data_IF_586136977107
#
_entry.id   IF_586136977107
#
_cell.length_a   1.000
_cell.length_b   1.000
_cell.length_c   1.000
_cell.angle_alpha   90.00
_cell.angle_beta   90.00
_cell.angle_gamma   90.00
#
_symmetry.space_group_name_H-M   'P 1'
#
loop_
_entity.id
_entity.type
_entity.pdbx_description
1 polymer ?
#
# COMPACT_ATOMS: atom_id res chain seq x y z
N UNK A 1 -10.15 -17.23 -29.93
CA UNK A 1 -9.31 -16.81 -30.62
C UNK A 1 -9.04 -15.50 -30.13
N UNK A 2 -8.02 -14.81 -30.28
CA UNK A 2 -8.06 -13.08 -30.60
C UNK A 2 -8.10 -12.21 -31.64
N UNK A 3 -8.69 -10.88 -31.70
CA UNK A 3 -8.26 -10.33 -32.83
C UNK A 3 -7.35 -8.88 -32.25
N UNK A 4 -6.15 -8.77 -32.79
CA UNK A 4 -4.76 -8.00 -32.63
C UNK A 4 -5.26 -7.02 -33.49
N UNK A 5 -4.64 -5.62 -33.50
CA UNK A 5 -4.75 -4.61 -34.22
C UNK A 5 -2.92 -4.38 -34.32
N UNK A 6 -2.43 -4.24 -35.44
CA UNK A 6 -1.20 -4.13 -35.51
C UNK A 6 -1.08 -3.18 -36.65
N UNK A 7 0.56 -2.77 -37.17
CA UNK A 7 0.37 -2.00 -38.21
C UNK A 7 0.42 -1.74 -39.49
N UNK A 8 -0.24 -3.02 -40.16
CA UNK A 8 -1.12 -3.32 -41.34
C UNK A 8 -2.52 -3.77 -41.08
N UNK A 9 -3.01 -3.42 -40.02
CA UNK A 9 -4.15 -3.68 -39.50
C UNK A 9 -4.53 -4.64 -39.01
N UNK A 10 -5.78 -5.39 -39.17
CA UNK A 10 -6.45 -6.33 -37.74
C UNK A 10 -5.61 -7.85 -38.29
N UNK A 11 -5.53 -8.86 -37.44
CA UNK A 11 -4.97 -10.11 -37.48
C UNK A 11 -5.89 -10.81 -36.41
N UNK A 12 -6.46 -12.25 -37.19
CA UNK A 12 -6.98 -12.62 -36.21
C UNK A 12 -6.24 -13.84 -35.54
N UNK A 13 -5.97 -14.86 -34.47
CA UNK A 13 -5.46 -15.64 -33.84
C UNK A 13 -6.53 -16.13 -33.78
N UNK A 14 -6.53 -17.43 -34.27
CA UNK A 14 -7.20 -18.99 -33.88
C UNK A 14 -6.51 -19.97 -32.76
N UNK A 15 -7.44 -20.18 -32.36
CA UNK A 15 -6.70 -20.96 -31.05
C UNK A 15 -7.49 -22.19 -30.43
N UNK A 16 -6.57 -23.21 -30.68
CA UNK A 16 -7.06 -24.91 -30.34
C UNK A 16 -7.95 -25.34 -29.52
N UNK A 17 -7.85 -24.23 -28.17
CA UNK A 17 -8.15 -24.83 -27.03
C UNK A 17 -8.47 -23.89 -26.34
N UNK A 18 -8.19 -22.22 -26.54
CA UNK A 18 -8.69 -21.22 -25.24
C UNK A 18 -8.08 -20.23 -25.40
N UNK A 19 -8.23 -19.08 -24.72
CA UNK A 19 -7.63 -17.85 -24.74
C UNK A 19 -7.56 -17.36 -23.02
N UNK A 20 -5.73 -17.20 -22.84
CA UNK A 20 -5.41 -16.75 -20.98
C UNK A 20 -5.81 -15.40 -21.59
N UNK A 21 -6.43 -14.72 -20.60
CA UNK A 21 -6.73 -13.43 -20.21
C UNK A 21 -5.35 -13.20 -19.16
N UNK A 22 -4.37 -12.55 -19.22
CA UNK A 22 -2.95 -12.29 -17.91
C UNK A 22 -2.27 -11.00 -18.16
N UNK A 23 -3.54 -9.65 -18.39
CA UNK A 23 -3.02 -8.66 -18.76
C UNK A 23 -2.50 -7.82 -17.73
N UNK A 24 -3.00 -7.98 -16.70
CA UNK A 24 -2.72 -6.98 -15.43
C UNK A 24 -4.18 -6.73 -15.30
N UNK A 25 -4.43 -5.40 -14.35
CA UNK A 25 -5.02 -4.22 -13.87
C UNK A 25 -5.41 -3.44 -14.37
N UNK A 26 -5.70 -2.50 -13.57
CA UNK A 26 -6.51 -1.06 -14.29
C UNK A 26 -5.54 -0.11 -13.55
N UNK A 27 -4.31 0.19 -13.25
CA UNK A 27 -3.40 0.58 -12.17
C UNK A 27 -3.61 2.28 -12.55
N UNK A 28 -3.90 2.30 -14.02
CA UNK A 28 -3.05 3.68 -14.91
C UNK A 28 -4.30 3.86 -15.78
N UNK A 29 -5.68 3.59 -15.74
CA UNK A 29 -7.04 4.05 -16.25
C UNK A 29 -7.96 5.18 -15.13
N UNK A 30 -7.92 6.04 -15.15
CA UNK A 30 -8.53 6.78 -14.09
C UNK A 30 -9.96 6.46 -13.88
N UNK A 31 -10.49 6.50 -15.25
CA UNK A 31 -11.77 6.74 -15.34
C UNK A 31 -12.77 5.17 -14.73
N UNK A 32 -11.41 3.87 -15.04
CA UNK A 32 -12.25 2.39 -14.34
C UNK A 32 -11.73 2.87 -13.39
N UNK A 33 -10.93 3.16 -12.99
CA UNK A 33 -10.52 3.98 -10.89
C UNK A 33 -11.33 4.26 -10.55
N UNK A 34 -11.82 5.14 -11.16
CA UNK A 34 -13.26 5.76 -10.56
C UNK A 34 -14.53 5.50 -10.26
N UNK A 35 -14.79 4.54 -11.64
CA UNK A 35 -15.93 3.86 -11.67
C UNK A 35 -16.17 2.83 -10.63
N UNK A 36 -14.67 2.13 -10.36
CA UNK A 36 -14.57 0.25 -9.60
C UNK A 36 -14.52 0.64 -8.54
N UNK A 37 -13.38 1.85 -7.78
CA UNK A 37 -12.63 1.70 -6.38
C UNK A 37 -13.35 2.79 -6.02
N UNK A 38 -13.43 2.44 -4.60
CA UNK A 38 -13.63 3.48 -3.52
C UNK A 38 -13.14 4.85 -3.68
N UNK A 39 -14.03 6.01 -3.39
CA UNK A 39 -12.96 7.55 -3.55
C UNK A 39 -11.81 7.49 -2.24
N UNK A 40 -11.74 7.10 -1.27
CA UNK A 40 -11.37 6.92 -0.13
C UNK A 40 -9.70 5.61 -0.71
N UNK A 41 -9.81 4.90 -1.12
CA UNK A 41 -9.06 4.33 -1.66
C UNK A 41 -7.92 4.37 -3.07
N UNK A 42 -8.49 5.55 -3.25
CA UNK A 42 -7.75 6.36 -4.44
C UNK A 42 -6.57 7.51 -3.88
N UNK A 43 -7.06 8.01 -1.96
CA UNK A 43 -6.26 8.92 -2.10
C UNK A 43 -4.47 8.29 -1.59
N UNK A 44 -3.55 8.03 -2.73
CA UNK A 44 -2.78 7.38 -2.78
C UNK A 44 -1.38 8.42 -2.62
N UNK A 45 -0.45 8.18 -2.27
CA UNK A 45 0.69 8.80 -2.58
C UNK A 45 1.58 8.20 -4.21
N UNK A 46 1.61 7.24 -4.69
CA UNK A 46 1.96 7.14 -6.27
C UNK A 46 1.25 4.73 -5.83
N UNK A 47 1.52 4.27 -7.06
CA UNK A 47 1.32 3.20 -7.55
C UNK A 47 2.47 2.72 -6.94
N UNK A 48 3.16 1.79 -6.83
CA UNK A 48 4.20 0.55 -6.40
C UNK A 48 4.87 -0.01 -7.88
N UNK A 49 3.93 -0.58 -8.72
CA UNK A 49 3.37 -0.84 -9.96
C UNK A 49 4.34 0.10 -11.01
N UNK A 50 5.43 0.29 -11.80
CA UNK A 50 5.66 1.51 -12.20
C UNK A 50 5.42 0.74 -14.13
N UNK A 51 4.24 0.26 -14.13
CA UNK A 51 3.80 -0.05 -15.59
C UNK A 51 2.72 0.11 -16.55
N UNK A 52 3.05 1.51 -16.92
CA UNK A 52 1.53 2.66 -17.16
C UNK A 52 1.08 1.81 -18.09
N UNK A 53 0.82 0.61 -18.33
CA UNK A 53 0.48 -0.57 -19.69
C UNK A 53 -0.64 -1.46 -18.84
N UNK A 54 -1.31 -1.05 -17.43
CA UNK A 54 -1.75 -1.74 -17.06
C UNK A 54 -3.45 -0.78 -16.83
N UNK A 55 -4.13 -1.15 -18.12
CA UNK A 55 -5.26 -0.21 -18.43
C UNK A 55 -6.76 -0.67 -17.94
N UNK A 56 -6.54 -1.85 -18.49
CA UNK A 56 -7.80 -2.60 -17.76
C UNK A 56 -8.52 -3.42 -19.28
N UNK A 57 -7.21 -3.62 -20.29
CA UNK A 57 -8.24 -3.78 -21.64
C UNK A 57 -8.53 -5.21 -21.70
N UNK A 58 -7.56 -5.98 -21.15
CA UNK A 58 -8.89 -7.58 -20.69
C UNK A 58 -9.64 -7.63 -20.55
N UNK A 59 -9.99 -6.82 -19.35
CA UNK A 59 -11.37 -6.57 -18.54
C UNK A 59 -12.80 -6.06 -19.51
N UNK A 60 -12.16 -4.61 -20.19
CA UNK A 60 -12.92 -4.51 -21.66
C UNK A 60 -13.61 -5.37 -22.10
N UNK A 61 -12.37 -6.44 -23.06
CA UNK A 61 -12.53 -7.18 -24.07
C UNK A 61 -12.92 -8.61 -23.46
N UNK A 62 -13.22 -9.02 -22.39
CA UNK A 62 -13.89 -9.97 -21.58
C UNK A 62 -15.36 -9.27 -21.66
N UNK A 63 -15.54 -8.61 -20.68
CA UNK A 63 -17.25 -7.67 -20.84
C UNK A 63 -17.43 -7.59 -22.32
N UNK A 64 -17.08 -6.79 -23.06
CA UNK A 64 -17.54 -7.11 -24.46
C UNK A 64 -18.50 -8.84 -25.07
N UNK A 65 -17.72 -9.58 -24.77
CA UNK A 65 -18.33 -10.83 -24.70
C UNK A 65 -19.04 -11.60 -23.79
N UNK A 66 -19.61 -11.02 -23.04
CA UNK A 66 -20.29 -11.32 -21.57
C UNK A 66 -19.63 -11.90 -20.56
N UNK A 67 -18.50 -11.29 -19.87
CA UNK A 67 -17.73 -11.67 -19.03
C UNK A 67 -18.68 -10.90 -17.93
N UNK A 68 -18.37 -11.66 -16.71
CA UNK A 68 -18.84 -11.13 -15.34
C UNK A 68 -17.62 -10.62 -14.87
N UNK A 69 -17.44 -8.99 -14.36
CA UNK A 69 -16.75 -9.09 -13.31
C UNK A 69 -17.37 -8.77 -11.71
N UNK A 70 -16.18 -9.02 -10.85
CA UNK A 70 -16.41 -8.56 -9.48
C UNK A 70 -17.15 -7.77 -9.09
N UNK A 71 -18.07 -7.54 -7.91
CA UNK A 71 -19.23 -6.60 -7.47
C UNK A 71 -18.63 -5.53 -6.79
N UNK A 72 -19.08 -4.25 -7.28
CA UNK A 72 -18.08 -3.06 -6.95
C UNK A 72 -18.02 -2.78 -5.68
N UNK A 73 -17.29 -2.38 -4.38
CA UNK A 73 -16.15 -1.22 -4.93
C UNK A 73 -15.37 -2.62 -5.29
N UNK A 74 -14.31 -2.75 -6.02
CA UNK A 74 -13.17 -3.60 -6.30
C UNK A 74 -12.05 -2.49 -5.34
N UNK A 75 -11.12 -3.90 -4.54
CA UNK A 75 -9.80 -3.79 -3.30
C UNK A 75 -9.51 -2.81 -4.43
N UNK A 76 -8.20 -2.59 -3.36
CA UNK A 76 -6.64 -1.98 -4.01
C UNK A 76 -5.74 -3.07 -3.21
N UNK A 77 -5.00 -3.73 -3.47
CA UNK A 77 -3.56 -3.97 -2.71
C UNK A 77 -2.78 -2.76 -2.09
N UNK A 78 -3.19 -2.18 -1.18
CA UNK A 78 -2.32 -1.37 -0.43
C UNK A 78 -1.30 -1.89 0.04
N UNK A 79 -0.03 -0.91 0.27
CA UNK A 79 1.12 -1.17 0.87
C UNK A 79 1.58 -0.01 1.52
N UNK A 80 2.25 0.22 2.81
CA UNK A 80 2.81 1.10 3.26
C UNK A 80 3.97 0.90 2.50
N UNK A 81 4.48 2.53 1.72
CA UNK A 81 5.95 2.62 1.12
C UNK A 81 6.85 2.28 2.25
N UNK A 82 7.19 2.26 3.86
CA UNK A 82 7.82 2.38 4.73
C UNK A 82 7.28 1.14 5.22
N UNK A 83 8.00 -0.31 5.02
CA UNK A 83 7.91 -1.29 5.91
C UNK A 83 8.47 -1.85 7.66
N UNK A 84 9.51 -0.78 7.79
CA UNK A 84 9.98 -0.79 9.21
C UNK A 84 9.08 -0.10 10.12
N UNK A 85 8.87 -0.70 10.86
CA UNK A 85 7.78 -0.06 12.54
C UNK A 85 8.31 0.98 12.86
N UNK A 86 8.48 1.99 12.34
CA UNK A 86 8.99 3.34 13.07
C UNK A 86 8.15 3.77 13.71
N UNK A 87 7.62 4.46 14.91
CA UNK A 87 7.11 5.85 15.35
C UNK A 87 6.07 6.91 14.45
N UNK A 88 4.64 6.27 14.42
CA UNK A 88 4.23 7.24 13.31
C UNK A 88 3.50 8.10 14.12
N UNK A 89 3.51 9.40 13.51
CA UNK A 89 2.03 10.25 13.68
C UNK A 89 1.51 11.26 12.59
N UNK A 90 0.39 11.25 13.06
CA UNK A 90 -0.71 11.82 11.99
C UNK A 90 -0.21 13.89 12.10
N UNK A 91 -1.67 14.25 11.13
CA UNK A 91 -0.95 15.51 11.44
C UNK A 91 -1.70 16.43 12.57
N UNK A 92 -2.19 15.91 13.06
CA UNK A 92 -2.71 16.72 14.84
C UNK A 92 -1.46 16.33 16.01
N UNK A 93 -0.25 15.78 15.11
CA UNK A 93 0.75 15.53 15.82
C UNK A 93 0.94 13.85 16.97
N UNK A 94 0.19 13.24 17.06
CA UNK A 94 -0.66 12.37 17.67
C UNK A 94 -0.44 10.69 16.75
N UNK A 95 0.16 9.93 17.93
CA UNK A 95 0.04 8.07 17.08
C UNK A 95 -1.74 7.89 17.06
N UNK A 96 -1.59 7.05 16.35
CA UNK A 96 -2.89 6.51 15.82
C UNK A 96 -3.27 5.48 15.23
N UNK A 97 -2.09 4.41 15.32
CA UNK A 97 -2.18 3.05 15.41
C UNK A 97 -1.23 2.20 15.91
N UNK A 98 -1.12 0.87 16.25
CA UNK A 98 -0.03 0.11 16.26
C UNK A 98 1.10 0.30 15.13
N UNK A 99 2.76 0.17 15.03
CA UNK A 99 2.91 0.52 13.79
C UNK A 99 3.30 -0.37 13.44
N UNK A 100 3.64 -1.65 14.24
CA UNK A 100 3.49 -3.36 13.44
C UNK A 100 2.68 -3.91 13.35
N UNK A 101 1.36 -3.43 12.48
CA UNK A 101 0.34 -3.78 12.25
C UNK A 101 0.89 -4.46 10.72
N UNK A 102 -0.49 -5.41 10.74
CA UNK A 102 -0.51 -6.34 9.33
C UNK A 102 -0.42 -5.43 8.17
N UNK A 103 0.23 -5.87 7.28
CA UNK A 103 1.04 -5.13 6.10
C UNK A 103 -0.33 -4.27 5.42
N UNK A 104 -1.57 -4.78 5.56
CA UNK A 104 -2.98 -3.80 4.91
C UNK A 104 -3.56 -3.25 5.45
N UNK A 105 -3.02 -3.41 7.37
CA UNK A 105 -3.56 -2.53 8.10
C UNK A 105 -3.34 -1.12 8.38
N UNK A 106 -2.03 -0.85 8.46
CA UNK A 106 -1.24 0.56 8.20
C UNK A 106 -1.57 0.49 7.18
N UNK A 107 -1.79 0.86 5.87
CA UNK A 107 -2.10 2.02 4.55
C UNK A 107 -3.41 2.54 5.01
N UNK A 108 -4.35 1.31 5.49
CA UNK A 108 -5.89 2.10 5.78
C UNK A 108 -5.97 2.81 6.95
N UNK A 109 -4.95 2.54 7.96
CA UNK A 109 -5.29 3.34 8.84
C UNK A 109 -4.52 4.53 8.38
N UNK A 110 -3.50 4.61 8.11
CA UNK A 110 -2.61 6.15 6.98
C UNK A 110 -3.63 6.65 6.33
N UNK A 111 -4.67 5.83 5.38
CA UNK A 111 -5.61 7.08 4.66
C UNK A 111 -6.90 7.62 5.81
N UNK A 112 -7.01 6.91 6.88
CA UNK A 112 -8.19 7.58 7.70
C UNK A 112 -7.64 8.38 8.19
N UNK A 113 -6.52 9.05 7.96
CA UNK A 113 -5.82 10.29 9.05
C UNK A 113 -6.11 11.32 8.10
N UNK A 114 -5.92 12.59 9.20
CA UNK A 114 -6.35 13.65 8.38
C UNK A 114 -5.43 13.99 7.43
N UNK A 115 -5.95 14.44 5.62
CA UNK A 115 -4.93 14.58 4.85
C UNK A 115 -4.43 13.06 4.10
N UNK A 116 -5.02 12.42 4.58
CA UNK A 116 -4.41 10.66 3.94
C UNK A 116 -3.22 10.81 4.12
N UNK A 117 -2.41 10.89 5.04
CA UNK A 117 -0.85 10.82 5.50
C UNK A 117 -0.59 11.04 6.86
N UNK A 118 0.80 10.48 7.27
CA UNK A 118 1.18 10.76 8.15
C UNK A 118 2.78 10.85 8.09
N UNK A 119 3.62 11.07 9.26
CA UNK A 119 5.03 11.20 9.21
C UNK A 119 5.63 10.07 10.22
N UNK A 120 6.86 9.27 9.69
CA UNK A 120 7.32 8.12 10.54
C UNK A 120 8.42 9.29 10.63
N UNK A 121 9.48 8.07 12.17
CA UNK A 121 10.34 9.13 12.67
C UNK A 121 11.17 8.26 13.17
N UNK A 122 12.47 8.83 13.10
CA UNK A 122 13.93 8.54 13.94
C UNK A 122 14.20 9.22 14.45
N UNK A 123 15.52 8.65 14.84
CA UNK A 123 16.53 9.76 15.78
C UNK A 123 18.05 9.44 15.56
N UNK A 124 18.98 10.27 16.04
CA UNK A 124 20.23 9.69 15.76
C UNK A 124 20.70 8.26 15.84
N UNK A 125 19.87 7.34 16.63
CA UNK A 125 19.42 6.29 17.29
C UNK A 125 19.26 5.19 15.97
N UNK A 126 19.34 5.69 15.23
CA UNK A 126 18.72 4.89 14.06
C UNK A 126 18.72 3.26 13.75
N UNK A 127 20.03 2.70 13.91
CA UNK A 127 20.26 1.52 13.74
C UNK A 127 20.15 1.05 14.90
N UNK A 128 19.84 1.56 16.55
CA UNK A 128 19.63 1.01 17.26
C UNK A 128 17.62 0.68 17.29
N UNK A 129 17.51 1.50 17.12
CA UNK A 129 15.83 1.47 16.67
C UNK A 129 15.85 0.15 15.95
N UNK A 130 16.59 0.05 14.61
CA UNK A 130 16.83 -0.70 13.60
C UNK A 130 16.42 -2.21 14.07
N UNK A 131 17.70 -2.42 14.79
CA UNK A 131 18.10 -3.13 15.84
C UNK A 131 17.20 -3.72 16.85
N UNK A 132 16.17 -3.02 17.82
CA UNK A 132 15.57 -3.42 18.17
C UNK A 132 14.07 -4.38 17.48
N UNK A 133 13.41 -3.48 16.18
CA UNK A 133 11.96 -3.65 15.46
C UNK A 133 12.97 -4.40 14.44
N UNK A 134 13.78 -5.18 14.50
CA UNK A 134 14.31 -6.50 12.75
C UNK A 134 13.57 -7.28 13.14
N UNK A 135 13.24 -8.14 12.15
CA UNK A 135 12.50 -9.47 12.47
C UNK A 135 13.06 -10.25 11.05
N UNK A 136 13.59 -11.94 11.35
CA UNK A 136 13.88 -12.15 9.99
C UNK A 136 13.31 -11.90 8.86
N UNK A 137 11.81 -12.00 8.81
CA UNK A 137 11.27 -11.68 7.11
C UNK A 137 11.88 -10.06 6.95
N UNK A 138 12.16 -8.82 8.16
CA UNK A 138 12.96 -7.40 7.77
C UNK A 138 13.96 -8.10 6.62
N UNK A 139 14.72 -9.12 6.73
CA UNK A 139 16.09 -9.13 5.64
C UNK A 139 15.83 -9.15 4.24
N UNK A 140 14.88 -9.74 3.70
CA UNK A 140 13.98 -10.20 2.54
C UNK A 140 14.00 -9.00 1.97
N UNK A 141 14.13 -7.33 2.26
CA UNK A 141 13.68 -5.97 1.85
C UNK A 141 14.98 -5.38 1.73
N UNK A 142 15.99 -6.14 2.23
CA UNK A 142 17.71 -5.22 2.18
C UNK A 142 18.61 -5.51 3.67
N UNK A 143 19.54 -4.68 3.67
CA UNK A 143 20.30 -4.75 5.02
C UNK A 143 19.43 -3.36 5.56
N UNK A 144 19.88 -3.55 7.23
CA UNK A 144 19.67 -2.11 7.98
C UNK A 144 19.99 -1.08 7.64
N UNK A 145 21.18 -0.65 7.01
CA UNK A 145 21.96 0.50 6.41
C UNK A 145 21.21 1.31 5.46
N UNK A 146 20.28 0.02 4.66
CA UNK A 146 19.82 1.12 3.42
C UNK A 146 18.31 1.68 4.07
N UNK A 147 17.62 1.19 4.98
CA UNK A 147 16.89 1.42 5.83
C UNK A 147 16.83 2.84 6.54
N UNK A 148 17.91 2.58 7.53
CA UNK A 148 18.69 3.40 7.97
C UNK A 148 19.13 4.78 7.21
N UNK A 149 19.65 4.60 6.20
CA UNK A 149 19.78 5.83 4.94
C UNK A 149 18.48 6.68 4.52
N UNK A 150 17.71 5.75 4.12
CA UNK A 150 16.63 5.92 3.78
C UNK A 150 15.57 7.06 4.81
N UNK A 151 15.56 6.79 6.01
CA UNK A 151 15.24 7.54 7.33
C UNK A 151 15.86 8.52 7.56
N UNK A 152 17.08 8.60 7.06
CA UNK A 152 17.77 9.95 7.51
C UNK A 152 18.18 10.39 6.21
N UNK A 153 18.17 10.65 5.02
CA UNK A 153 18.30 10.77 3.65
C UNK A 153 17.89 12.22 3.86
N UNK A 154 18.28 13.47 2.76
CA UNK A 154 17.64 14.35 2.50
C UNK A 154 16.26 14.85 2.25
N UNK A 155 15.85 13.73 2.06
CA UNK A 155 14.43 13.82 1.57
C UNK A 155 13.40 13.87 2.95
N UNK A 156 14.02 13.62 4.41
CA UNK A 156 13.53 13.45 5.86
C UNK A 156 13.55 15.00 5.79
N UNK A 157 12.87 15.21 6.76
CA UNK A 157 12.70 16.62 7.69
C UNK A 157 13.78 16.27 8.70
N UNK A 158 14.60 17.40 8.89
CA UNK A 158 15.40 17.16 10.00
C UNK A 158 15.64 18.19 10.85
N UNK A 159 15.93 18.20 12.00
CA UNK A 159 15.76 19.06 13.30
C UNK A 159 16.74 18.63 14.42
N UNK A 160 17.30 19.98 15.16
CA UNK A 160 17.85 19.24 16.37
C UNK A 160 17.27 19.23 17.60
N UNK A 161 15.80 19.64 17.51
CA UNK A 161 15.05 19.63 18.73
C UNK A 161 13.28 18.97 17.93
N UNK A 162 12.71 18.92 19.19
CA UNK A 162 10.92 18.00 18.60
C UNK A 162 10.35 19.17 18.10
N UNK A 163 10.22 20.39 18.88
CA UNK A 163 9.75 22.11 18.24
C UNK A 163 10.15 21.84 16.89
N UNK A 164 11.24 22.27 16.86
CA UNK A 164 11.84 22.40 15.25
C UNK A 164 11.10 21.13 14.50
N UNK A 165 11.64 20.20 14.42
CA UNK A 165 10.73 19.39 14.09
C UNK A 165 9.50 19.55 13.33
N UNK A 166 8.37 19.69 14.41
CA UNK A 166 6.82 20.22 14.44
C UNK A 166 6.89 20.95 13.55
N UNK A 167 7.25 22.47 13.80
CA UNK A 167 7.33 23.02 13.14
C UNK A 167 7.71 23.04 11.41
N UNK A 168 8.79 22.17 11.22
CA UNK A 168 9.03 21.95 9.51
C UNK A 168 7.71 20.76 9.04
N UNK A 169 7.64 19.75 10.11
CA UNK A 169 6.13 19.01 9.73
C UNK A 169 4.96 19.35 9.83
N UNK A 170 4.58 20.81 9.86
CA UNK A 170 3.31 21.79 10.35
C UNK A 170 2.48 20.97 10.85
N UNK A 171 3.26 20.32 12.26
CA UNK A 171 2.31 19.71 13.03
C UNK A 171 2.04 20.71 14.38
N UNK A 172 1.20 20.42 15.20
CA UNK A 172 0.92 21.34 16.62
C UNK A 172 2.17 20.95 17.33
N UNK A 173 2.94 21.99 17.76
CA UNK A 173 4.42 21.13 18.63
C UNK A 173 4.11 20.74 19.95
N UNK A 174 3.21 21.06 20.72
CA UNK A 174 2.62 20.99 22.17
C UNK A 174 2.66 19.37 22.14
N UNK A 175 1.18 18.70 20.92
CA UNK A 175 0.73 17.72 21.19
C UNK A 175 1.87 16.70 20.85
N UNK A 176 2.79 17.14 19.56
CA UNK A 176 3.72 16.29 18.73
C UNK A 176 4.45 16.19 20.15
N UNK A 177 4.99 16.77 20.98
CA UNK A 177 6.42 16.84 22.39
C UNK A 177 5.92 15.68 22.93
N UNK A 178 4.34 16.08 23.44
CA UNK A 178 3.66 15.57 24.60
C UNK A 178 3.56 14.19 23.67
N UNK A 179 3.40 13.64 22.59
CA UNK A 179 3.37 12.34 21.87
C UNK A 179 4.63 11.50 22.18
N UNK A 180 5.48 12.41 22.20
CA UNK A 180 7.14 12.00 22.06
C UNK A 180 7.64 11.45 23.38
N UNK A 181 6.81 12.49 24.42
CA UNK A 181 7.04 12.33 25.47
C UNK A 181 6.70 11.09 26.11
N UNK A 182 5.17 10.88 25.90
CA UNK A 182 4.39 9.62 26.75
C UNK A 182 5.24 8.40 25.80
N UNK A 183 5.30 8.53 24.52
CA UNK A 183 6.17 7.31 23.44
C UNK A 183 7.32 6.86 24.59
N UNK A 184 8.39 7.68 25.18
CA UNK A 184 9.74 7.42 26.18
C UNK A 184 9.38 7.20 26.93
N UNK A 185 8.12 7.41 27.90
CA UNK A 185 7.58 7.44 29.17
C UNK A 185 7.46 5.31 28.99
N UNK A 186 6.44 5.11 28.08
CA UNK A 186 6.21 3.31 27.56
C UNK A 186 7.69 2.92 27.32
N UNK A 187 8.28 3.62 26.31
CA UNK A 187 9.77 2.54 25.92
C UNK A 187 11.01 2.00 27.81
N UNK A 188 10.54 3.59 28.30
CA UNK A 188 11.51 3.02 29.66
C UNK A 188 10.35 1.73 30.54
N UNK A 189 9.16 2.06 30.62
CA UNK A 189 8.33 0.95 30.69
C UNK A 189 8.06 -0.17 30.46
N UNK A 190 8.71 -0.79 29.15
CA UNK A 190 8.46 -1.56 28.41
C UNK A 190 7.61 -2.03 28.12
N UNK A 191 5.91 -1.21 27.87
CA UNK A 191 4.66 -1.68 27.61
C UNK A 191 4.30 -0.48 27.00
N UNK A 192 4.05 -0.73 26.03
CA UNK A 192 2.79 0.37 25.15
C UNK A 192 1.51 0.10 25.64
N UNK A 193 0.62 1.10 26.62
CA UNK A 193 -0.69 1.13 26.94
C UNK A 193 -1.73 1.33 26.10
N UNK A 194 -1.32 2.14 24.33
CA UNK A 194 -1.68 2.94 23.86
C UNK A 194 -2.57 2.13 23.03
N UNK A 195 -1.52 1.15 22.05
CA UNK A 195 -1.77 0.39 20.85
C UNK A 195 -1.19 -1.03 21.42
N UNK A 196 -0.72 -1.16 22.37
CA UNK A 196 0.00 -2.85 22.46
C UNK A 196 0.77 -3.14 21.72
N UNK A 197 1.91 -2.03 21.14
CA UNK A 197 3.03 -2.46 20.14
C UNK A 197 3.82 -3.13 21.42
N UNK A 198 4.60 -4.46 20.37
CA UNK A 198 5.50 -5.27 21.33
C UNK A 198 6.86 -4.48 22.17
N UNK A 199 6.60 -4.23 23.39
CA UNK A 199 8.20 -3.99 24.37
C UNK A 199 9.00 -3.86 24.11
N UNK A 200 9.40 -5.70 23.71
CA UNK A 200 10.63 -5.80 23.38
C UNK A 200 11.30 -4.80 22.16
N UNK A 201 10.37 -4.23 21.13
CA UNK A 201 10.28 -3.12 20.00
C UNK A 201 10.58 -2.02 19.71
N UNK A 202 10.33 -1.16 21.26
CA UNK A 202 9.79 -0.20 21.60
C UNK A 202 11.41 0.09 21.76
N UNK A 203 11.59 2.14 21.03
CA UNK A 203 12.86 2.19 21.55
C UNK A 203 12.66 4.22 21.32
N UNK A 204 13.43 4.35 22.19
CA UNK A 204 13.52 5.92 22.58
C UNK A 204 13.56 6.77 21.25
N UNK A 205 12.47 7.83 21.46
CA UNK A 205 13.53 8.91 20.24
C UNK A 205 13.36 10.19 21.14
N UNK A 206 14.89 10.08 21.75
CA UNK A 206 15.50 11.09 22.49
C UNK A 206 16.85 11.80 22.67
N UNK A 207 17.73 11.45 21.02
CA UNK A 207 18.98 12.02 20.86
C UNK A 207 18.67 12.49 19.31
N UNK A 208 18.78 14.01 19.45
CA UNK A 208 19.35 14.77 17.88
C UNK A 208 20.45 14.20 17.38
N UNK A 209 20.45 14.53 15.55
CA UNK A 209 19.21 15.11 15.38
C UNK A 209 17.86 13.67 15.50
N UNK A 210 16.90 14.75 14.99
CA UNK A 210 15.32 13.99 14.91
C UNK A 210 15.05 13.90 13.18
N UNK A 211 14.50 12.90 12.98
CA UNK A 211 14.11 12.92 11.46
C UNK A 211 12.45 12.57 11.22
N UNK A 212 12.25 12.78 10.64
CA UNK A 212 10.63 12.78 9.90
C UNK A 212 10.24 12.64 8.25
N UNK A 213 9.98 11.95 8.00
CA UNK A 213 9.57 11.50 6.45
C UNK A 213 7.98 11.20 6.89
N UNK A 214 7.32 12.19 5.38
CA UNK A 214 6.30 12.25 5.22
C UNK A 214 5.68 10.98 4.57
N UNK A 215 4.66 10.03 4.59
CA UNK A 215 4.35 9.11 4.07
C UNK A 215 2.66 9.35 3.58
N UNK A 216 2.14 8.45 2.61
CA UNK A 216 1.07 8.22 1.91
C UNK A 216 0.95 6.80 1.96
N UNK A 217 -0.22 5.57 2.00
CA UNK A 217 -0.24 4.74 1.53
C UNK A 217 -0.20 4.51 -0.20
N UNK A 218 0.06 3.66 -0.46
CA UNK A 218 1.09 3.37 -1.81
C UNK A 218 -0.17 2.08 -2.33
N UNK A 219 0.04 1.66 -3.49
CA UNK A 219 -0.87 0.42 -4.05
C UNK A 219 0.31 -0.08 -4.97
N UNK A 220 -0.08 -1.73 -5.26
CA UNK A 220 0.77 -2.48 -5.34
C UNK A 220 -0.14 -2.42 -7.55
N UNK A 221 -1.63 -3.01 -7.01
CA UNK A 221 -2.03 -3.27 -7.94
C UNK A 221 -3.68 -3.01 -7.96
N UNK A 222 -4.69 -3.29 -8.35
CA UNK A 222 -6.10 -3.31 -8.57
C UNK A 222 -6.37 -4.94 -8.39
N UNK A 223 -7.00 -5.20 -7.46
CA UNK A 223 -7.55 -6.73 -7.27
C UNK A 223 -8.86 -7.28 -7.33
N UNK A 224 -9.74 -6.07 -8.07
CA UNK A 224 -11.09 -7.00 -8.52
C UNK A 224 -10.68 -6.86 -9.70
N UNK A 225 -11.36 -8.10 -10.58
CA UNK A 225 -11.31 -8.58 -11.82
C UNK A 225 -12.38 -9.43 -12.57
N UNK A 226 -12.21 -10.16 -12.95
CA UNK A 226 -13.52 -11.19 -14.02
C UNK A 226 -13.64 -12.18 -12.66
N UNK A 227 -14.74 -12.47 -12.37
CA UNK A 227 -15.16 -13.40 -11.77
C UNK A 227 -14.34 -14.81 -12.73
N UNK A 228 -14.34 -15.75 -12.01
CA UNK A 228 -13.58 -17.04 -12.71
C UNK A 228 -13.81 -18.54 -11.35
N UNK A 229 -14.04 -19.57 -12.15
CA UNK A 229 -14.10 -21.12 -11.55
C UNK A 229 -13.11 -21.19 -10.42
N UNK A 230 -13.04 -21.96 -10.01
CA UNK A 230 -11.39 -22.68 -9.70
C UNK A 230 -10.58 -23.61 -10.51
N UNK A 231 -10.88 -23.11 -11.85
CA UNK A 231 -10.04 -23.68 -12.93
C UNK A 231 -10.05 -22.35 -13.64
N UNK A 232 -9.48 -21.45 -13.28
CA UNK A 232 -9.89 -20.20 -13.92
C UNK A 232 -10.66 -19.50 -14.99
N UNK A 233 -11.60 -20.46 -15.10
CA UNK A 233 -12.79 -20.20 -16.45
C UNK A 233 -13.27 -18.88 -15.85
N UNK A 234 -13.41 -17.83 -17.41
CA UNK A 234 -14.17 -16.62 -17.16
C UNK A 234 -15.70 -17.11 -16.70
N UNK A 235 -16.25 -16.53 -15.90
CA UNK A 235 -17.62 -16.87 -16.08
C UNK A 235 -18.55 -15.19 -16.69
N UNK A 236 -19.85 -15.82 -17.54
CA UNK A 236 -20.62 -15.05 -18.00
C UNK A 236 -21.61 -14.36 -16.92
N UNK A 237 -22.41 -13.31 -17.31
CA UNK A 237 -23.66 -12.65 -16.69
C UNK A 237 -24.60 -13.74 -15.68
N UNK A 238 -24.59 -15.19 -16.20
CA UNK A 238 -25.70 -16.22 -15.68
C UNK A 238 -24.76 -16.92 -14.92
N UNK A 239 -23.15 -16.63 -14.22
CA UNK A 239 -22.61 -17.27 -13.48
C UNK A 239 -21.96 -18.40 -14.52
N UNK A 240 -22.06 -18.85 -15.49
CA UNK A 240 -21.66 -20.02 -16.45
C UNK A 240 -20.44 -19.50 -17.10
N UNK A 241 -19.56 -20.97 -16.85
CA UNK A 241 -18.31 -20.64 -17.64
C UNK A 241 -18.66 -19.73 -19.37
N UNK A 242 -17.53 -19.59 -19.82
CA UNK A 242 -17.57 -18.65 -20.93
C UNK A 242 -16.40 -19.50 -21.51
N UNK A 243 -17.06 -20.88 -22.52
CA UNK A 243 -15.77 -21.97 -23.05
C UNK A 243 -14.58 -21.47 -23.91
N UNK A 244 -13.77 -22.05 -23.39
CA UNK A 244 -12.39 -21.38 -23.94
C UNK A 244 -12.32 -19.99 -23.60
N UNK A 245 -12.30 -19.78 -22.69
CA UNK A 245 -11.63 -17.86 -21.86
C UNK A 245 -11.68 -18.30 -20.50
N UNK A 246 -10.08 -18.36 -20.39
CA UNK A 246 -9.76 -18.43 -18.87
C UNK A 246 -8.73 -16.95 -18.55
N UNK A 247 -8.70 -16.14 -17.13
CA UNK A 247 -8.30 -15.16 -16.51
C UNK A 247 -7.47 -15.44 -15.62
N UNK A 248 -6.00 -15.08 -15.39
CA UNK A 248 -5.45 -15.31 -14.28
C UNK A 248 -4.40 -13.65 -14.18
N UNK A 249 -4.09 -13.90 -12.96
CA UNK A 249 -3.63 -12.56 -12.01
C UNK A 249 -4.48 -11.66 -11.92
N UNK A 250 -4.03 -10.41 -12.02
CA UNK A 250 -4.88 -9.35 -11.95
C UNK A 250 -5.87 -8.80 -12.86
N UNK A 251 -6.24 -9.69 -13.77
CA UNK A 251 -7.43 -9.45 -15.03
C UNK A 251 -8.46 -10.47 -14.28
N UNK A 252 -8.13 -11.47 -13.19
CA UNK A 252 -8.83 -12.37 -12.58
C UNK A 252 -9.39 -11.48 -10.77
N UNK A 253 -10.32 -12.23 -10.91
CA UNK A 253 -11.41 -11.73 -9.51
C UNK A 253 -11.26 -12.96 -8.53
N UNK A 254 -12.51 -12.78 -7.75
CA UNK A 254 -13.14 -13.84 -7.06
C UNK A 254 -12.01 -14.50 -5.88
N UNK A 255 -10.81 -13.56 -5.99
CA UNK A 255 -10.19 -13.89 -4.41
C UNK A 255 -9.99 -12.90 -3.80
N UNK A 256 -10.06 -11.65 -3.78
CA UNK A 256 -10.10 -10.91 -3.09
C UNK A 256 -11.19 -10.05 -2.45
N UNK A 257 -12.31 -10.32 -1.26
CA UNK A 257 -12.83 -9.39 -1.25
C UNK A 257 -12.96 -7.70 -0.34
N UNK A 258 -13.42 -7.12 -0.86
CA UNK A 258 -13.76 -5.57 -0.31
C UNK A 258 -13.47 -5.45 1.26
N UNK A 259 -12.18 -5.19 1.72
CA UNK A 259 -12.50 -4.19 3.16
C UNK A 259 -12.77 -2.78 3.47
#
# INVERSE_FOLDING_TARGET
GAIVKGENGYVKYLTAKGVVLATGGYEFNPEKLAACCRPRDLALGHWMNGTKTNTGDGHEMAKAIGALEDEYPHPLMLDPEQLMPYLRVNKRGVRFTAEYEAYNHLPNAIQAQPGAYDYYMVDANVMDILESIWTPSSSCYGPKEVWAGAATSDNALKADTLEELAEKMGVPADAFVETINHWNEMCDAGEDTDFHFPGKMMHKIDTAPFYATKEMASALCTAGGLQITDKSEVLNTEAQPIEGLYAIGNVSGSMFSGT
#
